data_IF_519437849682
#
_entry.id   IF_519437849682
#
_cell.length_a   1.000
_cell.length_b   1.000
_cell.length_c   1.000
_cell.angle_alpha   90.00
_cell.angle_beta   90.00
_cell.angle_gamma   90.00
#
_symmetry.space_group_name_H-M   'P 1'
#
loop_
_entity.id
_entity.type
_entity.pdbx_description
1 polymer ?
#
# COMPACT_ATOMS: atom_id res chain seq x y z
N UNK A 1 8.59 -5.81 20.59
CA UNK A 1 6.96 -7.15 21.14
C UNK A 1 7.00 -6.63 19.65
N UNK A 2 6.91 -5.44 18.59
CA UNK A 2 6.30 -5.03 17.08
C UNK A 2 6.74 -6.48 16.41
N UNK A 3 7.52 -6.55 16.08
CA UNK A 3 8.86 -7.11 15.43
C UNK A 3 8.31 -8.51 14.96
N UNK A 4 7.57 -8.87 16.26
CA UNK A 4 8.15 -10.51 16.07
C UNK A 4 6.52 -10.94 15.13
N UNK A 5 5.34 -10.60 15.25
CA UNK A 5 4.64 -10.60 14.05
C UNK A 5 5.04 -10.57 12.60
N UNK A 6 5.68 -9.65 12.22
CA UNK A 6 5.79 -9.37 11.13
C UNK A 6 7.10 -10.51 10.40
N UNK A 7 8.09 -10.87 11.42
CA UNK A 7 9.04 -11.80 11.57
C UNK A 7 8.54 -13.13 11.09
N UNK A 8 7.30 -13.31 12.08
CA UNK A 8 6.71 -15.25 11.97
C UNK A 8 6.55 -15.03 10.86
N UNK A 9 5.30 -14.51 9.76
CA UNK A 9 5.88 -14.54 8.24
C UNK A 9 7.20 -15.27 7.51
N UNK A 10 8.09 -13.70 8.28
CA UNK A 10 9.21 -14.34 7.56
C UNK A 10 9.72 -15.04 8.16
N UNK A 11 9.77 -15.76 9.27
CA UNK A 11 10.39 -16.93 9.74
C UNK A 11 9.92 -18.09 9.15
N UNK A 12 8.07 -18.42 8.75
CA UNK A 12 8.06 -19.79 8.21
C UNK A 12 8.47 -19.77 6.31
N UNK A 13 8.89 -18.78 6.18
CA UNK A 13 9.66 -18.77 4.98
C UNK A 13 11.16 -19.27 4.99
N UNK A 14 11.44 -18.95 5.97
CA UNK A 14 13.14 -19.19 6.13
C UNK A 14 13.54 -20.32 7.18
N UNK A 15 12.42 -21.21 7.26
CA UNK A 15 12.71 -22.38 8.10
C UNK A 15 14.16 -23.40 7.44
N UNK A 16 14.52 -23.16 6.52
CA UNK A 16 15.80 -23.75 6.43
C UNK A 16 16.94 -23.12 7.20
N UNK A 17 17.07 -22.37 7.89
CA UNK A 17 18.24 -21.32 8.76
C UNK A 17 18.71 -22.01 9.99
N UNK A 18 19.46 -22.68 10.17
CA UNK A 18 19.58 -23.17 11.47
C UNK A 18 19.77 -22.20 13.00
N UNK A 19 19.76 -20.56 12.79
CA UNK A 19 19.65 -19.68 13.41
C UNK A 19 18.26 -19.39 13.92
N UNK A 20 17.19 -19.91 13.26
CA UNK A 20 15.96 -19.58 13.91
C UNK A 20 15.20 -21.42 14.70
N UNK A 21 15.97 -22.43 14.25
CA UNK A 21 15.57 -23.06 14.91
C UNK A 21 15.82 -23.12 16.87
N UNK A 22 16.68 -22.46 16.78
CA UNK A 22 17.31 -22.53 18.63
C UNK A 22 16.61 -21.40 19.03
N UNK A 23 15.36 -20.08 18.71
CA UNK A 23 14.53 -19.42 19.21
C UNK A 23 13.81 -19.60 19.57
N UNK A 24 13.79 -18.84 21.28
CA UNK A 24 13.09 -19.69 22.63
C UNK A 24 11.71 -18.31 22.63
N UNK A 25 10.48 -18.61 22.22
CA UNK A 25 9.51 -17.28 22.31
C UNK A 25 8.68 -18.18 23.43
N UNK A 26 8.79 -16.82 23.96
CA UNK A 26 7.82 -17.73 25.30
C UNK A 26 6.53 -16.35 25.56
N UNK A 27 5.30 -16.89 26.15
CA UNK A 27 4.54 -15.92 26.23
C UNK A 27 4.89 -14.50 27.10
N UNK A 28 4.30 -13.43 27.15
CA UNK A 28 4.79 -12.39 27.81
C UNK A 28 3.69 -12.52 28.92
N UNK A 29 4.87 -12.21 29.85
CA UNK A 29 3.77 -12.55 31.30
C UNK A 29 3.43 -10.97 31.48
N UNK A 30 3.14 -9.71 31.25
CA UNK A 30 3.21 -8.28 31.28
C UNK A 30 1.89 -8.57 29.99
N UNK A 31 1.79 -8.97 29.35
CA UNK A 31 0.73 -8.48 28.03
C UNK A 31 0.34 -9.78 27.47
N UNK A 32 -1.03 -10.44 28.55
CA UNK A 32 -1.94 -11.42 27.36
C UNK A 32 -2.26 -11.44 26.24
N UNK A 33 -1.24 -12.63 25.73
CA UNK A 33 -1.47 -12.65 24.32
C UNK A 33 -0.26 -12.24 23.96
N UNK A 34 0.67 -11.99 24.13
CA UNK A 34 2.09 -10.89 23.56
C UNK A 34 3.06 -12.56 23.89
N UNK A 35 4.06 -12.15 23.25
CA UNK A 35 5.11 -13.03 23.52
C UNK A 35 6.53 -12.35 23.69
N UNK A 36 7.81 -12.69 24.30
CA UNK A 36 9.08 -12.16 24.74
C UNK A 36 10.15 -13.05 23.70
N UNK A 37 11.15 -12.34 23.47
CA UNK A 37 11.99 -13.02 22.85
C UNK A 37 13.01 -12.44 23.34
N UNK A 38 14.21 -12.53 23.77
CA UNK A 38 15.47 -12.29 24.65
C UNK A 38 16.38 -11.47 23.48
N UNK A 39 17.02 -10.68 23.69
CA UNK A 39 17.81 -9.47 23.25
C UNK A 39 18.26 -10.26 22.35
N UNK A 40 19.18 -11.30 22.71
CA UNK A 40 20.47 -11.78 21.81
C UNK A 40 19.44 -12.78 20.45
N UNK A 41 18.33 -13.05 20.74
CA UNK A 41 17.78 -13.63 19.76
C UNK A 41 17.30 -12.63 18.67
N UNK A 42 16.44 -11.31 18.86
CA UNK A 42 16.30 -10.24 18.74
C UNK A 42 17.89 -10.02 17.45
N UNK A 43 18.58 -9.68 17.80
CA UNK A 43 20.09 -9.19 17.17
C UNK A 43 20.54 -9.85 16.42
N UNK A 44 20.25 -11.88 17.00
CA UNK A 44 20.20 -12.78 15.74
C UNK A 44 19.37 -12.95 14.45
N UNK A 45 18.39 -12.54 15.18
CA UNK A 45 16.40 -12.21 13.89
C UNK A 45 16.98 -11.12 12.93
N UNK A 46 17.70 -9.52 13.33
CA UNK A 46 17.97 -8.69 12.77
C UNK A 46 18.84 -8.86 11.76
N UNK A 47 20.08 -9.93 12.10
CA UNK A 47 21.01 -9.92 11.74
C UNK A 47 21.06 -10.90 10.47
N UNK A 48 20.02 -11.57 10.75
CA UNK A 48 19.89 -12.91 9.33
C UNK A 48 18.46 -12.30 8.33
N UNK A 49 17.65 -11.19 9.12
CA UNK A 49 16.86 -10.48 8.11
C UNK A 49 17.66 -9.48 7.38
N UNK A 50 18.60 -8.94 8.08
CA UNK A 50 19.76 -8.16 7.00
C UNK A 50 20.80 -8.57 6.24
N UNK A 51 21.14 -9.75 6.73
CA UNK A 51 21.91 -10.99 5.29
C UNK A 51 20.87 -11.54 4.31
N UNK A 52 19.59 -11.52 4.33
CA UNK A 52 18.50 -12.34 3.18
C UNK A 52 18.93 -11.13 2.16
N UNK A 53 19.18 -11.69 0.95
CA UNK A 53 19.47 -10.96 -0.61
C UNK A 53 17.60 -10.34 -0.72
N UNK A 54 16.82 -10.33 -0.16
CA UNK A 54 15.52 -9.83 -0.39
C UNK A 54 15.52 -8.69 0.67
N UNK A 55 16.33 -8.87 1.58
CA UNK A 55 16.14 -7.17 2.21
C UNK A 55 16.03 -6.23 1.85
N UNK A 56 17.46 -5.99 1.21
CA UNK A 56 17.66 -4.64 0.09
C UNK A 56 16.44 -4.51 -1.04
N UNK A 57 16.11 -5.30 -1.33
CA UNK A 57 14.84 -4.91 -2.26
C UNK A 57 13.67 -4.29 -1.55
N UNK A 58 13.32 -5.30 -0.17
CA UNK A 58 11.83 -5.03 0.36
C UNK A 58 12.01 -3.17 1.09
N UNK A 59 13.44 -3.06 1.96
CA UNK A 59 13.97 -1.91 2.64
C UNK A 59 13.46 -0.63 1.45
N UNK A 60 14.09 -0.99 -0.16
CA UNK A 60 14.08 -0.08 -1.08
C UNK A 60 12.47 0.17 -1.21
N UNK A 61 11.71 -1.29 -1.42
CA UNK A 61 10.52 -1.43 -2.22
C UNK A 61 9.39 -0.24 -0.97
N UNK A 62 9.53 -0.20 0.71
CA UNK A 62 9.23 0.42 1.67
C UNK A 62 9.57 1.70 2.14
N UNK A 63 10.77 2.09 1.49
CA UNK A 63 10.86 3.74 1.53
C UNK A 63 10.04 4.50 0.81
N UNK A 64 9.64 5.98 1.56
CA UNK A 64 8.99 6.76 1.58
C UNK A 64 10.01 8.57 1.28
N UNK A 65 9.29 9.80 0.41
CA UNK A 65 9.87 10.40 0.48
C UNK A 65 9.28 11.66 1.31
N UNK A 66 9.79 12.47 2.04
CA UNK A 66 8.75 13.36 3.05
C UNK A 66 7.82 13.78 2.19
N UNK A 67 6.71 14.14 3.25
CA UNK A 67 5.40 14.81 2.25
C UNK A 67 5.52 16.35 1.99
N UNK A 68 6.71 16.89 2.19
CA UNK A 68 6.82 18.34 1.47
C UNK A 68 7.25 18.35 0.42
N UNK A 69 8.09 17.08 -0.21
CA UNK A 69 8.27 17.01 -1.13
C UNK A 69 7.10 16.28 -2.20
N UNK A 70 6.52 15.51 -1.91
CA UNK A 70 5.49 14.85 -2.34
C UNK A 70 4.51 15.97 -2.89
N UNK A 71 4.26 17.10 -1.60
CA UNK A 71 2.97 17.98 -2.29
C UNK A 71 3.45 18.94 -3.31
N UNK A 72 5.04 19.04 -3.47
CA UNK A 72 5.46 20.02 -4.72
C UNK A 72 5.17 19.59 -5.69
N UNK A 73 5.15 18.28 -5.90
CA UNK A 73 4.74 17.48 -7.37
C UNK A 73 3.40 17.67 -7.97
N UNK A 74 3.97 18.27 -9.65
CA UNK A 74 2.74 19.28 -9.74
C UNK A 74 3.15 18.13 -11.85
N UNK A 75 2.36 18.01 -12.30
CA UNK A 75 2.30 17.37 -13.99
C UNK A 75 3.21 18.36 -14.57
N UNK A 76 4.52 17.80 -15.27
CA UNK A 76 4.98 18.59 -16.35
C UNK A 76 6.46 19.60 -15.35
N UNK A 77 6.37 19.33 -14.33
CA UNK A 77 7.56 20.54 -13.90
C UNK A 77 8.83 19.46 -13.70
N UNK A 78 9.42 20.56 -14.00
CA UNK A 78 10.61 20.56 -14.18
C UNK A 78 12.08 19.43 -13.02
N UNK A 79 12.13 20.00 -12.26
CA UNK A 79 11.63 19.23 -10.62
C UNK A 79 11.71 18.25 -10.20
N UNK A 80 10.52 17.59 -10.69
CA UNK A 80 9.76 16.36 -10.23
C UNK A 80 10.94 15.46 -10.18
N UNK A 81 10.79 14.42 -9.00
CA UNK A 81 11.56 13.35 -8.97
C UNK A 81 11.84 12.16 -10.09
N UNK A 82 12.82 11.46 -10.50
CA UNK A 82 13.01 10.61 -11.73
C UNK A 82 12.10 9.66 -12.15
N UNK A 83 11.24 8.85 -10.91
CA UNK A 83 10.26 8.39 -11.05
C UNK A 83 9.17 8.60 -10.95
N UNK A 84 8.89 10.01 -10.77
CA UNK A 84 7.53 10.75 -11.52
C UNK A 84 7.92 11.26 -12.90
N UNK A 85 9.24 11.53 -13.26
CA UNK A 85 9.18 12.12 -14.53
C UNK A 85 9.08 10.39 -15.74
N UNK A 86 9.95 9.76 -15.16
CA UNK A 86 9.49 8.10 -15.92
C UNK A 86 7.82 8.19 -16.04
N UNK A 87 7.24 7.84 -14.88
CA UNK A 87 5.44 7.87 -15.02
C UNK A 87 4.85 9.23 -16.42
N UNK A 88 5.67 10.16 -16.15
CA UNK A 88 4.87 10.85 -17.91
C UNK A 88 5.35 10.71 -18.29
N UNK A 89 6.52 10.12 -18.51
CA UNK A 89 7.30 9.73 -19.94
C UNK A 89 6.27 8.49 -20.62
N UNK A 90 6.08 7.69 -19.69
CA UNK A 90 5.54 6.17 -20.23
C UNK A 90 3.69 6.01 -19.83
N UNK A 91 3.20 6.99 -19.43
CA UNK A 91 1.78 7.05 -18.85
C UNK A 91 1.51 9.01 -19.08
N UNK A 92 0.94 9.30 -20.03
CA UNK A 92 0.46 10.48 -19.87
C UNK A 92 -0.36 10.92 -19.49
N UNK A 93 -0.84 12.52 -18.99
CA UNK A 93 -2.36 12.70 -18.69
C UNK A 93 -3.20 11.91 -19.67
N UNK A 94 -3.21 12.31 -20.92
CA UNK A 94 -4.26 11.23 -21.88
C UNK A 94 -4.30 9.98 -22.00
N UNK A 95 -3.19 9.39 -21.60
CA UNK A 95 -3.73 7.60 -21.03
C UNK A 95 -4.55 7.60 -19.53
N UNK A 96 -4.19 8.74 -18.95
CA UNK A 96 -5.14 8.53 -17.37
C UNK A 96 -6.31 8.87 -17.88
N UNK A 97 -6.51 10.26 -18.56
CA UNK A 97 -7.83 10.17 -18.71
C UNK A 97 -8.78 8.87 -19.09
N UNK A 98 -8.46 8.28 -20.56
CA UNK A 98 -8.48 7.72 -21.09
C UNK A 98 -9.04 6.57 -20.28
N UNK A 99 -8.06 5.86 -19.57
CA UNK A 99 -8.48 4.62 -18.23
C UNK A 99 -9.50 5.60 -17.34
N UNK A 100 -9.95 6.68 -17.09
CA UNK A 100 -10.87 7.11 -16.13
C UNK A 100 -11.74 7.79 -16.53
N UNK A 101 -12.77 7.75 -17.03
CA UNK A 101 -13.54 8.79 -17.90
C UNK A 101 -14.88 8.76 -16.87
N UNK A 102 -14.93 7.62 -16.14
CA UNK A 102 -15.88 7.94 -14.66
C UNK A 102 -15.40 7.91 -13.84
N UNK A 103 -13.81 8.36 -13.18
CA UNK A 103 -13.14 8.15 -12.05
C UNK A 103 -14.19 9.10 -11.49
N UNK A 104 -14.41 9.03 -10.15
CA UNK A 104 -14.98 10.00 -8.66
C UNK A 104 -13.76 11.30 -9.29
N UNK A 105 -14.21 12.19 -8.31
CA UNK A 105 -13.01 13.41 -9.13
C UNK A 105 -11.91 13.71 -7.96
N UNK A 106 -12.26 12.46 -6.79
CA UNK A 106 -10.83 12.85 -6.07
C UNK A 106 -9.94 12.11 -6.51
N UNK A 107 -10.15 11.20 -7.66
CA UNK A 107 -8.75 10.58 -8.58
C UNK A 107 -8.00 11.39 -9.60
N UNK A 108 -7.20 12.31 -9.59
CA UNK A 108 -6.35 12.89 -10.42
C UNK A 108 -5.42 12.77 -11.19
N UNK A 109 -5.02 12.81 -12.73
CA UNK A 109 -3.51 12.53 -12.95
C UNK A 109 -2.54 13.11 -11.80
N UNK A 110 -2.88 14.47 -11.09
CA UNK A 110 -1.54 15.48 -10.33
C UNK A 110 -1.73 14.24 -8.84
N UNK A 111 -2.82 13.50 -8.65
CA UNK A 111 -2.82 13.23 -7.22
C UNK A 111 -2.08 11.30 -6.79
N UNK A 112 -2.39 11.15 -8.67
CA UNK A 112 -1.72 9.98 -8.81
C UNK A 112 0.04 10.03 -9.12
N UNK A 113 0.61 11.33 -9.59
CA UNK A 113 2.01 11.22 -9.56
C UNK A 113 2.52 11.86 -8.08
N UNK A 114 1.80 12.34 -7.51
CA UNK A 114 2.03 12.51 -5.90
C UNK A 114 2.32 11.05 -5.69
N UNK A 115 1.28 10.02 -5.79
CA UNK A 115 1.31 8.91 -4.86
C UNK A 115 2.42 8.17 -5.41
N UNK A 116 2.67 8.17 -6.74
CA UNK A 116 4.12 7.56 -7.35
C UNK A 116 5.24 8.16 -6.47
N UNK A 117 5.01 9.98 -6.19
CA UNK A 117 6.20 10.08 -5.43
C UNK A 117 6.47 9.98 -4.62
N UNK A 118 6.15 9.69 -3.77
CA UNK A 118 5.75 9.14 -2.62
C UNK A 118 6.77 7.82 -2.14
N UNK A 119 6.55 7.37 -3.21
CA UNK A 119 7.67 5.52 -2.91
C UNK A 119 8.24 5.51 -4.09
N UNK A 120 10.07 6.24 -4.16
CA UNK A 120 10.98 6.56 -4.94
C UNK A 120 10.83 4.55 -5.80
N UNK A 121 11.04 3.66 -5.23
CA UNK A 121 11.13 2.92 -5.68
C UNK A 121 9.84 1.91 -7.03
N UNK A 122 9.15 2.76 -7.16
CA UNK A 122 7.68 2.73 -7.97
C UNK A 122 8.20 3.41 -9.08
N UNK A 123 8.03 2.89 -10.02
CA UNK A 123 9.08 3.05 -11.28
C UNK A 123 10.63 3.54 -11.35
N UNK A 124 10.91 3.43 -10.06
CA UNK A 124 12.81 3.81 -9.75
C UNK A 124 13.28 3.30 -10.83
N UNK A 125 14.68 3.33 -11.18
CA UNK A 125 16.20 3.23 -11.50
C UNK A 125 16.18 1.65 -11.76
N UNK A 126 16.53 1.03 -12.32
CA UNK A 126 17.81 -0.20 -12.27
C UNK A 126 19.04 -0.13 -12.60
N UNK A 127 19.94 -0.73 -11.98
CA UNK A 127 21.60 -0.76 -12.34
C UNK A 127 22.10 -1.71 -12.97
N UNK A 128 21.03 -2.97 -13.09
CA UNK A 128 21.17 -4.17 -13.69
C UNK A 128 20.81 -4.35 -15.39
N UNK A 129 20.71 -3.78 -15.71
CA UNK A 129 20.58 -2.90 -17.65
C UNK A 129 18.77 -3.41 -17.76
N UNK A 130 17.97 -3.78 -17.07
CA UNK A 130 16.88 -4.11 -16.72
C UNK A 130 16.02 -2.30 -17.51
N UNK A 131 15.29 -2.59 -18.27
CA UNK A 131 14.73 -1.79 -18.87
C UNK A 131 13.68 -1.13 -18.06
N UNK A 132 13.75 -0.02 -17.51
CA UNK A 132 12.67 0.71 -16.39
C UNK A 132 12.04 1.32 -16.97
N UNK A 133 11.88 1.73 -18.08
CA UNK A 133 10.57 2.29 -18.70
C UNK A 133 9.31 0.98 -18.88
N UNK A 134 9.90 0.14 -19.60
CA UNK A 134 8.92 -0.98 -19.78
C UNK A 134 8.44 -1.91 -18.25
N UNK A 135 9.24 -1.55 -17.62
CA UNK A 135 8.98 -2.12 -15.91
C UNK A 135 7.66 -1.00 -15.60
N UNK A 136 8.05 0.01 -15.12
CA UNK A 136 7.75 1.21 -15.15
C UNK A 136 6.12 1.14 -15.97
N UNK A 137 5.79 0.86 -17.29
CA UNK A 137 4.56 0.90 -18.28
C UNK A 137 3.58 -0.64 -17.38
N UNK A 138 4.34 -1.56 -17.19
CA UNK A 138 3.86 -3.02 -16.94
C UNK A 138 3.51 -2.56 -15.21
N UNK A 139 3.69 -2.28 -14.95
CA UNK A 139 3.63 -1.68 -12.85
C UNK A 139 2.71 -1.13 -13.11
N UNK A 140 2.26 0.33 -13.99
CA UNK A 140 1.39 0.81 -14.21
C UNK A 140 0.21 0.22 -14.56
N UNK A 141 0.27 -0.47 -15.99
CA UNK A 141 -0.97 -1.24 -16.24
C UNK A 141 -1.81 -2.03 -15.32
N UNK A 142 -0.29 -2.88 -14.33
CA UNK A 142 -1.07 -3.59 -13.18
C UNK A 142 -1.66 -3.38 -11.98
N UNK A 143 -1.32 -1.94 -11.89
CA UNK A 143 -1.92 -0.98 -10.84
C UNK A 143 -3.22 -0.74 -11.56
N UNK A 144 -3.60 -0.18 -12.51
CA UNK A 144 -4.94 -0.18 -13.12
C UNK A 144 -5.88 -1.46 -13.43
N UNK A 145 -5.19 -2.38 -13.93
CA UNK A 145 -6.01 -3.29 -13.55
C UNK A 145 -6.97 -3.80 -11.90
N UNK A 146 -6.01 -3.75 -11.33
CA UNK A 146 -6.56 -3.73 -9.92
C UNK A 146 -7.31 -2.06 -9.86
N UNK A 147 -7.45 -1.26 -10.08
CA UNK A 147 -7.98 -0.08 -9.49
C UNK A 147 -9.50 -1.04 -10.48
N UNK A 148 -9.96 -0.74 -11.64
CA UNK A 148 -10.46 -1.52 -12.26
C UNK A 148 -11.33 -2.29 -11.73
N UNK A 149 -10.96 -3.47 -10.84
CA UNK A 149 -11.36 -4.50 -10.10
C UNK A 149 -11.84 -4.09 -8.32
N UNK A 150 -10.94 -3.38 -7.89
CA UNK A 150 -11.39 -2.76 -6.48
C UNK A 150 -12.54 -1.45 -6.84
N UNK A 151 -12.54 -1.02 -7.44
CA UNK A 151 -13.10 0.37 -7.77
C UNK A 151 -13.82 1.52 -8.80
N UNK A 152 -13.88 -0.23 -9.44
CA UNK A 152 -14.38 0.03 -11.09
C UNK A 152 -15.87 0.19 -11.07
N UNK A 153 -16.81 0.83 -12.03
CA UNK A 153 -18.16 0.85 -12.17
C UNK A 153 -18.71 -0.51 -12.30
N UNK A 154 -17.93 -1.70 -12.43
CA UNK A 154 -18.65 -2.90 -13.20
C UNK A 154 -20.20 -2.19 -13.97
N UNK A 155 -20.25 -2.08 -14.54
CA UNK A 155 -21.36 -1.62 -15.62
C UNK A 155 -21.07 -1.82 -17.05
N UNK A 156 -22.23 -2.66 -17.34
CA UNK A 156 -22.27 -3.39 -18.42
C UNK A 156 -22.21 -2.35 -19.69
N UNK A 157 -21.74 -2.92 -20.46
CA UNK A 157 -21.06 -1.77 -22.30
C UNK A 157 -22.63 -1.25 -22.58
N UNK A 158 -23.22 -2.67 -22.79
CA UNK A 158 -24.84 -2.12 -23.23
C UNK A 158 -26.13 -0.85 -22.44
N UNK A 159 -25.32 -1.18 -20.51
CA UNK A 159 -26.27 -0.18 -19.67
C UNK A 159 -26.31 1.35 -20.09
N UNK A 160 -27.02 1.42 -20.96
CA UNK A 160 -26.53 3.16 -21.94
C UNK A 160 -27.37 3.88 -20.60
N UNK A 161 -27.68 3.67 -19.77
CA UNK A 161 -28.35 4.55 -18.51
C UNK A 161 -26.98 4.85 -17.52
N UNK A 162 -26.39 3.51 -17.26
CA UNK A 162 -25.72 3.65 -16.22
C UNK A 162 -23.96 3.95 -17.12
N UNK A 163 -23.73 3.34 -18.16
CA UNK A 163 -22.69 3.57 -19.00
C UNK A 163 -22.86 4.42 -20.03
N UNK A 164 -23.43 5.49 -20.40
CA UNK A 164 -23.52 6.22 -21.90
C UNK A 164 -22.52 6.22 -23.07
N UNK A 165 -21.25 6.30 -22.33
CA UNK A 165 -20.05 6.17 -23.36
C UNK A 165 -19.77 5.00 -23.87
N UNK A 166 -20.74 3.81 -22.86
CA UNK A 166 -20.32 2.27 -23.86
C UNK A 166 -18.94 2.20 -23.64
N UNK A 167 -18.61 2.00 -22.29
CA UNK A 167 -17.20 2.11 -21.73
C UNK A 167 -16.71 0.98 -21.49
N UNK A 168 -15.67 -0.41 -22.09
CA UNK A 168 -15.27 -1.40 -21.25
C UNK A 168 -15.26 -1.44 -19.81
N UNK A 169 -14.99 -2.64 -18.95
CA UNK A 169 -15.01 -2.49 -17.98
C UNK A 169 -13.23 -2.36 -16.73
N UNK A 170 -12.43 -2.10 -18.03
CA UNK A 170 -10.94 -1.97 -17.74
C UNK A 170 -10.79 -0.36 -17.55
N UNK A 171 -12.04 0.74 -18.43
CA UNK A 171 -12.07 1.89 -18.54
C UNK A 171 -12.50 2.20 -17.57
N UNK A 172 -13.31 1.16 -16.92
CA UNK A 172 -13.99 2.50 -15.35
C UNK A 172 -13.23 2.21 -14.13
N UNK A 173 -11.95 2.30 -14.02
CA UNK A 173 -11.45 2.31 -13.33
C UNK A 173 -11.43 3.76 -12.18
N UNK A 174 -11.43 3.47 -10.91
CA UNK A 174 -11.60 4.56 -9.89
C UNK A 174 -12.67 5.12 -9.52
N UNK A 175 -13.78 4.46 -10.04
CA UNK A 175 -15.18 4.84 -9.66
C UNK A 175 -15.48 5.24 -8.41
N UNK A 176 -15.66 4.36 -7.55
CA UNK A 176 -15.53 4.08 -6.12
C UNK A 176 -14.28 4.62 -5.04
N UNK A 177 -14.77 6.02 -4.60
CA UNK A 177 -13.69 6.24 -3.44
C UNK A 177 -13.74 5.95 -1.89
N UNK A 178 -14.93 4.88 -1.97
CA UNK A 178 -15.43 3.96 -0.71
C UNK A 178 -16.50 2.70 -1.36
N UNK A 179 -16.17 1.64 -0.45
CA UNK A 179 -16.89 0.96 -0.84
C UNK A 179 -18.35 0.63 -0.87
N UNK A 180 -18.61 0.50 -1.17
CA UNK A 180 -20.19 0.35 -2.05
C UNK A 180 -21.08 0.16 -0.48
N UNK A 181 -22.38 1.11 -0.41
CA UNK A 181 -23.07 0.73 0.77
C UNK A 181 -22.80 1.35 2.02
N UNK A 182 -21.35 1.83 2.13
CA UNK A 182 -21.00 2.54 3.11
C UNK A 182 -20.65 4.12 2.95
N UNK A 183 -20.99 5.18 3.85
CA UNK A 183 -21.08 6.66 4.12
C UNK A 183 -19.40 6.91 4.98
N UNK A 184 -19.35 7.66 5.16
CA UNK A 184 -18.71 8.58 6.36
C UNK A 184 -19.38 8.89 7.65
N UNK A 185 -18.71 8.55 8.33
CA UNK A 185 -19.48 8.33 9.81
C UNK A 185 -19.97 6.92 10.04
N UNK A 186 -20.15 6.16 9.45
CA UNK A 186 -20.81 5.07 9.64
C UNK A 186 -19.60 3.91 10.44
N UNK A 187 -20.05 3.10 11.33
CA UNK A 187 -19.68 2.60 11.95
C UNK A 187 -19.64 0.92 11.05
N UNK A 188 -18.24 0.24 11.14
CA UNK A 188 -17.97 -1.17 10.45
C UNK A 188 -16.69 -1.66 10.14
N UNK A 189 -16.42 -2.19 9.89
CA UNK A 189 -15.41 -3.45 10.07
C UNK A 189 -14.35 -3.02 11.24
N UNK A 190 -14.80 -3.26 12.42
CA UNK A 190 -14.66 -2.84 14.01
C UNK A 190 -14.26 -4.21 14.13
N UNK A 191 -14.36 -5.44 13.15
CA UNK A 191 -13.85 -6.22 13.75
C UNK A 191 -12.36 -6.81 14.25
N UNK A 192 -12.19 -7.30 14.81
CA UNK A 192 -10.71 -6.97 15.42
C UNK A 192 -10.23 -6.09 16.38
N UNK A 193 -11.41 -4.63 16.80
CA UNK A 193 -10.66 -3.72 17.55
C UNK A 193 -10.75 -4.04 18.99
N UNK A 194 -10.61 -5.49 19.37
CA UNK A 194 -10.43 -5.95 20.49
C UNK A 194 -8.50 -5.84 20.94
N UNK A 195 -8.51 -6.02 22.66
CA UNK A 195 -7.40 -5.16 23.21
C UNK A 195 -6.84 -6.74 22.88
N UNK A 196 -7.33 -7.93 22.50
CA UNK A 196 -6.10 -9.10 22.69
C UNK A 196 -5.14 -9.31 22.09
N UNK A 197 -4.91 -8.84 20.57
CA UNK A 197 -4.21 -8.91 19.13
C UNK A 197 -3.45 -7.70 19.23
N UNK A 198 -1.45 -8.36 18.73
CA UNK A 198 -0.78 -7.31 18.34
C UNK A 198 -1.39 -6.09 17.45
N UNK A 199 -2.18 -6.37 16.81
CA UNK A 199 -2.30 -5.68 15.80
C UNK A 199 -3.36 -4.30 16.64
N UNK A 200 -4.26 -4.70 17.39
CA UNK A 200 -4.93 -3.92 18.54
C UNK A 200 -4.77 -2.95 19.44
N UNK A 201 -3.32 -3.67 19.69
CA UNK A 201 -2.27 -2.92 20.81
C UNK A 201 -1.44 -1.97 20.02
N UNK A 202 -1.27 -2.63 19.00
CA UNK A 202 -0.10 -1.15 17.75
C UNK A 202 -0.71 0.20 17.74
N UNK A 203 -2.54 -0.37 16.71
CA UNK A 203 -3.20 0.29 15.92
C UNK A 203 -4.36 0.43 16.62
N UNK A 204 -4.87 1.04 17.81
CA UNK A 204 -6.46 0.76 18.23
C UNK A 204 -7.36 1.18 17.44
N UNK A 205 -8.49 0.90 17.80
CA UNK A 205 -9.60 1.66 16.79
C UNK A 205 -9.90 2.87 17.51
N UNK A 206 -10.04 3.84 16.58
CA UNK A 206 -10.41 5.21 17.30
C UNK A 206 -11.89 5.26 17.69
N UNK A 207 -12.35 5.75 18.53
CA UNK A 207 -13.92 5.73 18.74
C UNK A 207 -14.76 6.75 17.66
N UNK A 208 -15.97 5.79 17.22
CA UNK A 208 -16.47 6.36 16.42
C UNK A 208 -15.97 6.38 14.55
N UNK A 209 -14.97 5.45 14.53
CA UNK A 209 -14.84 5.24 13.28
C UNK A 209 -14.59 3.93 12.51
N UNK A 210 -15.31 3.87 11.78
CA UNK A 210 -15.32 2.50 10.63
C UNK A 210 -14.39 2.69 9.75
N UNK A 211 -14.14 1.67 9.49
CA UNK A 211 -12.89 0.83 8.52
C UNK A 211 -13.20 -0.05 7.52
N UNK A 212 -14.38 0.28 6.83
CA UNK A 212 -14.58 -0.50 5.41
C UNK A 212 -13.45 0.46 4.36
N UNK A 213 -13.68 -0.69 3.17
CA UNK A 213 -12.69 -0.10 2.29
C UNK A 213 -13.04 1.17 1.56
N UNK A 214 -11.16 2.27 1.39
CA UNK A 214 -11.66 3.36 0.95
C UNK A 214 -9.90 3.05 -0.08
N UNK A 215 -10.30 4.42 -1.03
CA UNK A 215 -9.49 4.43 -1.92
C UNK A 215 -9.27 3.84 -3.08
N UNK A 216 -8.24 3.35 -4.23
CA UNK A 216 -7.96 3.07 -5.30
C UNK A 216 -7.93 1.19 -5.01
N UNK A 217 -7.53 1.32 -4.07
CA UNK A 217 -7.38 -0.20 -3.04
C UNK A 217 -8.13 -0.85 -2.10
N UNK A 218 -9.38 -0.29 -2.34
CA UNK A 218 -10.17 -0.52 -1.07
C UNK A 218 -9.59 -1.18 0.26
N UNK A 219 -8.36 -0.13 0.86
CA UNK A 219 -7.73 -0.31 2.20
C UNK A 219 -8.89 -0.40 3.49
N UNK A 220 -8.77 -1.67 4.01
CA UNK A 220 -10.02 -1.99 4.81
C UNK A 220 -9.06 -2.48 6.02
N UNK A 221 -10.15 -2.08 7.46
CA UNK A 221 -9.50 -2.92 8.75
C UNK A 221 -8.87 -2.00 9.46
N UNK A 222 -9.03 -1.66 10.81
CA UNK A 222 -7.62 -0.75 11.60
C UNK A 222 -6.71 -0.60 11.26
N UNK A 223 -5.87 -1.99 11.47
CA UNK A 223 -4.51 -2.48 11.31
C UNK A 223 -3.94 -2.25 10.08
N UNK A 224 -4.50 -2.40 8.99
CA UNK A 224 -3.93 -1.65 7.78
C UNK A 224 -4.14 -0.15 7.68
N UNK A 225 -5.29 0.43 8.29
CA UNK A 225 -5.17 2.01 8.08
C UNK A 225 -3.98 2.57 8.89
N UNK A 226 -3.68 1.87 9.97
CA UNK A 226 -2.63 2.05 11.14
C UNK A 226 -1.53 2.05 10.32
N UNK A 227 -0.83 0.97 10.07
CA UNK A 227 0.14 0.36 9.20
C UNK A 227 -0.01 1.52 7.80
N UNK A 228 -0.78 1.79 6.74
CA UNK A 228 -1.05 3.11 5.32
C UNK A 228 0.00 4.40 6.72
N UNK A 229 -1.09 4.69 7.72
CA UNK A 229 -0.43 5.73 8.20
C UNK A 229 0.62 5.84 8.73
N UNK A 230 1.17 4.58 8.66
CA UNK A 230 3.39 4.74 9.60
C UNK A 230 3.55 5.03 8.46
N UNK A 231 3.43 4.37 7.37
CA UNK A 231 4.15 4.48 5.89
C UNK A 231 3.89 6.15 5.46
N UNK A 232 2.70 6.97 5.31
CA UNK A 232 2.76 7.83 4.98
C UNK A 232 2.81 9.51 5.71
N UNK A 233 2.98 9.23 6.95
CA UNK A 233 3.03 10.13 7.97
C UNK A 233 4.20 10.25 8.70
N UNK A 234 5.00 9.00 8.08
CA UNK A 234 6.14 9.02 9.16
C UNK A 234 5.88 8.49 10.90
N UNK A 235 4.70 7.76 10.73
CA UNK A 235 4.56 7.31 12.70
C UNK A 235 3.75 8.48 13.15
N UNK A 236 3.19 9.67 12.76
CA UNK A 236 2.59 10.69 13.15
C UNK A 236 0.99 10.96 12.77
N UNK A 237 0.34 9.90 12.94
CA UNK A 237 -1.24 10.13 12.28
C UNK A 237 -2.03 9.47 12.99
#
# INVERSE_FOLDING_TARGET
>A
MFMLKRTAWLVAGLCASPAYAAMTIQPDPQNSGGYVIAASDIAAVEKAKTANPMYGIWSKALATRPNILVEAIVPRRADNPDNVKRVERVFTESDWDFLTQMAAPEYTYERFLRAVGKFPAFCGDYTDGRNADAICKKSIITAFAHFAQETGGHIARENVSDNPLGLEEWQQALVHVREMGWAEGQLGYTTGCGQNDWQNRKWPCSTGQGYFGRGAKQLSYHFNYGAFSEAMFDGNA
#
